data_IF_366676042810
#
_entry.id   IF_366676042810
#
_cell.length_a   1.000
_cell.length_b   1.000
_cell.length_c   1.000
_cell.angle_alpha   90.00
_cell.angle_beta   90.00
_cell.angle_gamma   90.00
#
_symmetry.space_group_name_H-M   'P 1'
#
loop_
_entity.id
_entity.type
_entity.pdbx_description
1 polymer ?
#
# COMPACT_ATOMS: atom_id res chain seq x y z
N UNK A 1 7.07 7.17 -7.98
CA UNK A 1 7.34 5.18 -7.96
C UNK A 1 5.61 4.39 -7.90
N UNK A 2 5.34 3.33 -8.65
CA UNK A 2 4.70 2.42 -8.61
C UNK A 2 4.96 0.69 -7.55
N UNK A 3 3.94 0.58 -6.77
CA UNK A 3 4.23 -0.64 -6.48
C UNK A 3 3.07 -1.13 -6.03
N UNK A 4 2.65 -2.44 -7.06
CA UNK A 4 1.42 -3.38 -6.72
C UNK A 4 1.47 -4.43 -5.65
N UNK A 5 0.60 -4.32 -4.86
CA UNK A 5 0.44 -4.62 -3.60
C UNK A 5 -0.58 -6.08 -3.99
N UNK A 6 -1.06 -5.99 -5.07
CA UNK A 6 -1.59 -7.47 -5.32
C UNK A 6 -1.09 -8.84 -5.27
N UNK A 7 -1.26 -9.59 -4.05
CA UNK A 7 -0.56 -10.67 -3.49
C UNK A 7 0.13 -11.66 -4.38
N UNK A 8 -0.35 -12.12 -6.26
CA UNK A 8 0.34 -12.39 -6.89
C UNK A 8 1.65 -12.15 -7.73
N UNK A 9 1.87 -10.69 -7.56
CA UNK A 9 2.85 -9.55 -7.44
C UNK A 9 4.38 -9.54 -6.33
N UNK A 10 4.03 -9.95 -4.97
CA UNK A 10 4.63 -9.96 -3.99
C UNK A 10 5.17 -11.13 -3.35
N UNK A 11 4.43 -12.21 -3.58
CA UNK A 11 4.60 -13.21 -2.95
C UNK A 11 4.21 -14.22 -3.98
N UNK A 12 5.43 -15.37 -3.85
CA UNK A 12 5.91 -16.79 -4.58
C UNK A 12 4.76 -17.40 -3.74
N UNK A 13 4.04 -18.99 -4.16
CA UNK A 13 3.07 -19.56 -3.61
C UNK A 13 1.97 -19.05 -2.87
N UNK A 14 1.53 -17.34 -2.57
CA UNK A 14 0.31 -17.25 -2.16
C UNK A 14 -0.89 -18.12 -2.79
N UNK A 15 -1.13 -19.14 -3.28
CA UNK A 15 -1.60 -19.72 -3.71
C UNK A 15 -2.71 -20.63 -2.53
N UNK A 16 -1.51 -21.25 -1.27
CA UNK A 16 -1.84 -21.42 -0.02
C UNK A 16 -2.19 -20.76 0.97
N UNK A 17 -1.94 -19.14 0.60
CA UNK A 17 -2.84 -17.94 1.35
C UNK A 17 -4.09 -18.46 2.02
N UNK A 18 -4.51 -17.78 3.19
CA UNK A 18 -5.70 -17.94 3.41
C UNK A 18 -5.74 -16.04 3.69
N UNK A 19 -7.23 -15.54 3.11
CA UNK A 19 -7.48 -13.98 3.10
C UNK A 19 -6.82 -13.52 4.43
N UNK A 20 -6.49 -14.07 5.79
CA UNK A 20 -5.81 -13.06 6.74
C UNK A 20 -4.58 -12.77 6.28
N UNK A 21 -3.94 -13.97 5.65
CA UNK A 21 -2.32 -14.33 5.43
C UNK A 21 -2.28 -13.21 4.32
N UNK A 22 -3.15 -13.28 3.71
CA UNK A 22 -2.96 -12.06 2.04
C UNK A 22 -3.08 -10.73 2.62
N UNK A 23 -4.00 -10.73 3.77
CA UNK A 23 -3.46 -8.84 4.18
C UNK A 23 -2.43 -8.46 5.09
N UNK A 24 -2.11 -9.77 5.62
CA UNK A 24 -0.73 -9.12 6.98
C UNK A 24 0.52 -9.60 5.79
N UNK A 25 0.71 -10.56 4.55
CA UNK A 25 1.52 -9.80 3.93
C UNK A 25 1.35 -9.13 2.93
N UNK A 26 0.40 -8.45 2.41
CA UNK A 26 0.67 -6.96 1.94
C UNK A 26 0.57 -5.86 2.71
N UNK A 27 0.51 -5.63 3.87
CA UNK A 27 0.79 -5.08 4.62
C UNK A 27 2.23 -4.34 5.43
N UNK A 28 2.92 -5.64 5.34
CA UNK A 28 4.23 -6.41 5.70
C UNK A 28 5.19 -5.73 4.61
N UNK A 29 5.05 -6.03 3.30
CA UNK A 29 5.33 -5.17 2.00
C UNK A 29 5.35 -3.85 1.82
N UNK A 30 4.04 -3.54 2.34
CA UNK A 30 3.76 -1.91 2.31
C UNK A 30 5.01 -0.92 3.32
N UNK A 31 4.43 -1.63 4.56
CA UNK A 31 5.57 -1.40 5.46
C UNK A 31 7.21 -1.14 5.18
N UNK A 32 7.27 -2.49 4.59
CA UNK A 32 8.75 -2.59 4.87
C UNK A 32 9.00 -1.85 3.17
N UNK A 33 8.40 -1.48 2.49
CA UNK A 33 8.80 -0.40 0.90
C UNK A 33 8.50 1.07 1.90
N UNK A 34 7.88 1.22 2.62
CA UNK A 34 7.89 2.73 3.24
C UNK A 34 9.36 2.86 4.15
N UNK A 35 9.63 1.96 4.69
CA UNK A 35 11.12 1.60 5.56
C UNK A 35 12.19 2.02 4.54
N UNK A 36 11.97 1.04 3.34
CA UNK A 36 13.06 1.11 2.59
C UNK A 36 13.10 2.68 2.00
N UNK A 37 12.61 3.63 1.92
CA UNK A 37 12.77 4.52 0.74
C UNK A 37 12.29 6.05 1.83
N UNK A 38 12.26 5.51 3.37
CA UNK A 38 12.08 6.68 4.59
C UNK A 38 13.40 7.72 4.13
N UNK A 39 14.54 7.47 3.84
CA UNK A 39 16.10 8.61 3.71
C UNK A 39 15.20 9.60 2.57
N UNK A 40 14.35 8.86 1.09
CA UNK A 40 14.20 9.73 0.45
C UNK A 40 12.86 10.88 0.40
N UNK A 41 13.61 11.93 1.08
CA UNK A 41 12.43 12.99 1.42
C UNK A 41 11.46 13.58 0.08
N UNK A 42 10.27 13.48 -0.27
CA UNK A 42 9.65 14.27 -1.07
C UNK A 42 8.95 12.99 -2.17
N UNK A 43 10.02 11.97 -2.07
CA UNK A 43 9.29 10.65 -3.11
C UNK A 43 7.86 10.63 -2.89
N UNK A 44 7.24 10.19 -4.05
CA UNK A 44 5.93 10.00 -4.22
C UNK A 44 5.87 8.05 -4.21
N UNK A 45 4.90 7.40 -3.83
CA UNK A 45 5.06 6.44 -3.85
C UNK A 45 3.72 5.73 -4.30
N UNK A 46 2.47 5.23 -5.04
CA UNK A 46 1.76 4.79 -5.28
C UNK A 46 1.36 3.29 -4.95
N UNK A 47 1.49 3.23 -4.25
CA UNK A 47 0.19 1.76 -3.74
C UNK A 47 -0.87 1.52 -4.22
N UNK A 48 -0.88 0.01 -5.35
CA UNK A 48 -1.58 0.03 -6.15
C UNK A 48 -2.53 -1.45 -5.12
N UNK A 49 -3.54 -1.23 -4.86
CA UNK A 49 -4.36 -1.74 -4.05
C UNK A 49 -5.58 -2.67 -4.00
N UNK A 50 -6.00 -2.21 -5.28
CA UNK A 50 -7.69 -2.99 -6.24
C UNK A 50 -8.27 -2.23 -5.20
N UNK A 51 -9.30 -2.40 -5.84
CA UNK A 51 -10.79 -1.65 -5.97
C UNK A 51 -11.87 -2.16 -4.80
N UNK A 52 -11.49 -4.03 -4.56
CA UNK A 52 -12.26 -4.83 -3.49
C UNK A 52 -13.06 -4.08 -2.33
N UNK A 53 -13.44 -4.25 -1.55
CA UNK A 53 -14.45 -3.96 -0.52
C UNK A 53 -13.66 -2.68 0.99
N UNK A 54 -12.54 -2.25 0.05
CA UNK A 54 -11.64 -1.44 1.38
C UNK A 54 -11.10 -1.74 2.11
N UNK A 55 -11.51 -3.28 3.12
CA UNK A 55 -10.84 -3.57 4.20
C UNK A 55 -9.24 -3.71 4.07
N UNK A 56 -8.62 -4.07 2.39
CA UNK A 56 -6.95 -3.59 2.75
C UNK A 56 -6.60 -2.12 2.73
N UNK A 57 -7.47 -1.19 2.39
CA UNK A 57 -7.34 0.10 1.96
C UNK A 57 -7.40 0.62 3.22
N UNK A 58 -8.46 0.69 3.81
CA UNK A 58 -8.54 1.09 5.94
C UNK A 58 -7.54 0.26 6.59
N UNK A 59 -6.96 -0.91 6.64
CA UNK A 59 -5.84 -0.89 6.78
C UNK A 59 -4.56 -0.37 6.71
N UNK A 60 -3.95 0.14 5.57
CA UNK A 60 -2.77 0.87 5.12
C UNK A 60 -3.26 2.20 6.00
N UNK A 61 -4.42 2.91 5.62
CA UNK A 61 -4.64 4.10 6.41
C UNK A 61 -4.46 4.30 7.71
N UNK A 62 -4.90 3.10 8.18
CA UNK A 62 -4.65 2.79 9.95
C UNK A 62 -3.06 2.75 10.02
N UNK A 63 -2.24 2.53 9.27
CA UNK A 63 -0.82 1.98 9.50
C UNK A 63 -0.36 3.22 9.22
N UNK A 64 -0.69 4.25 8.35
CA UNK A 64 -0.31 5.35 8.09
C UNK A 64 -0.31 6.21 9.10
N UNK A 65 -1.38 6.80 9.62
CA UNK A 65 -2.37 7.09 10.96
C UNK A 65 -1.30 7.25 11.87
N UNK A 66 -0.93 5.90 12.19
CA UNK A 66 -0.20 5.08 13.73
C UNK A 66 0.70 5.31 13.70
N UNK A 67 2.08 4.63 12.47
CA UNK A 67 3.10 4.91 12.59
C UNK A 67 3.92 5.76 11.78
N UNK A 68 3.51 6.12 10.97
CA UNK A 68 3.98 7.43 10.04
C UNK A 68 3.28 8.51 9.83
N UNK A 69 2.69 9.04 11.06
CA UNK A 69 2.49 10.30 11.47
C UNK A 69 2.63 11.39 10.49
N UNK A 70 3.97 11.53 10.28
CA UNK A 70 4.35 12.61 9.47
C UNK A 70 4.26 12.86 8.01
N UNK A 71 3.93 11.35 7.50
CA UNK A 71 3.79 11.42 6.14
C UNK A 71 2.33 12.07 5.07
N UNK A 72 2.96 12.40 4.46
CA UNK A 72 1.46 12.58 3.76
C UNK A 72 0.24 11.62 2.94
N UNK A 73 -0.75 11.29 2.44
CA UNK A 73 -1.16 10.78 1.91
C UNK A 73 -2.36 10.85 1.40
N UNK A 74 -2.72 10.48 -0.01
CA UNK A 74 -3.94 11.23 -0.84
C UNK A 74 -4.17 9.37 -1.85
N UNK A 75 -5.41 9.63 -2.01
CA UNK A 75 -5.71 8.70 -3.29
C UNK A 75 -5.52 9.26 -4.68
N UNK A 76 -4.57 7.75 -5.02
CA UNK A 76 -3.63 8.08 -6.03
C UNK A 76 -4.70 8.84 -7.56
N UNK A 77 -4.17 9.15 -8.69
CA UNK A 77 -5.19 9.64 -9.68
C UNK A 77 -6.08 8.53 -10.02
N UNK A 78 -7.39 9.39 -9.95
CA UNK A 78 -8.33 8.08 -10.69
C UNK A 78 -8.04 7.75 -11.64
N UNK A 79 -7.97 8.54 -12.86
CA UNK A 79 -7.65 8.58 -14.68
C UNK A 79 -6.47 7.17 -14.73
N UNK A 80 -5.90 6.84 -13.90
CA UNK A 80 -5.57 5.73 -14.14
C UNK A 80 -5.77 4.33 -13.13
N UNK A 81 -5.78 4.43 -12.17
CA UNK A 81 -6.10 3.61 -11.25
C UNK A 81 -7.81 2.97 -10.97
N UNK A 82 -9.01 4.04 -11.39
CA UNK A 82 -10.21 3.80 -10.94
C UNK A 82 -10.37 4.85 -9.18
N UNK A 83 -11.46 3.90 -8.89
CA UNK A 83 -12.00 4.93 -7.54
C UNK A 83 -11.43 4.27 -6.39
N UNK A 84 -10.64 4.66 -5.63
CA UNK A 84 -10.40 4.18 -4.63
C UNK A 84 -9.18 2.69 -5.04
N UNK A 85 -8.66 2.46 -6.44
CA UNK A 85 -8.00 1.59 -6.81
C UNK A 85 -6.39 1.63 -5.83
N UNK A 86 -5.83 2.64 -5.57
CA UNK A 86 -4.74 3.16 -5.60
C UNK A 86 -4.59 4.21 -4.52
N UNK A 87 -3.42 3.98 -3.43
CA UNK A 87 -2.91 5.09 -2.25
C UNK A 87 -1.55 5.84 -2.67
N UNK A 88 -1.58 6.95 -2.70
CA UNK A 88 -0.29 7.65 -3.19
C UNK A 88 0.34 8.41 -1.34
N UNK A 89 1.66 8.10 -0.76
CA UNK A 89 2.10 8.68 0.04
C UNK A 89 3.61 9.29 -0.42
N UNK A 90 3.41 10.22 0.21
CA UNK A 90 4.38 11.23 0.08
C UNK A 90 5.58 10.55 1.22
N UNK A 91 6.72 10.64 0.95
CA UNK A 91 7.89 10.43 1.91
C UNK A 91 8.66 11.56 2.95
N UNK A 92 8.65 11.76 3.94
CA UNK A 92 9.09 13.02 4.67
C UNK A 92 10.20 12.49 5.45
#
# INVERSE_FOLDING_TARGET
>A
MVVDLHIEKIARGYKVFTPKDTIEYQKDHFIATLNRYKAQKGLKIDFVHGMGKGVLREELISILKSRFTNYIFEDAPFAVYGFQGALRVTIK
#
